data_IF_181041202275
#
_entry.id   IF_181041202275
#
_cell.length_a   1.000
_cell.length_b   1.000
_cell.length_c   1.000
_cell.angle_alpha   90.00
_cell.angle_beta   90.00
_cell.angle_gamma   90.00
#
_symmetry.space_group_name_H-M   'P 1'
#
loop_
_entity.id
_entity.type
_entity.pdbx_description
1 polymer ?
#
# COMPACT_ATOMS: atom_id res chain seq x y z
N UNK A 1 6.62 -25.68 8.82
CA UNK A 1 6.91 -24.20 7.93
C UNK A 1 8.47 -24.28 7.49
N UNK A 2 8.50 -23.79 5.98
CA UNK A 2 9.66 -24.01 6.13
C UNK A 2 10.26 -22.16 6.28
N UNK A 3 11.05 -22.15 6.99
CA UNK A 3 11.60 -20.63 7.38
C UNK A 3 12.41 -20.21 6.37
N UNK A 4 12.53 -18.72 6.56
CA UNK A 4 13.77 -18.15 5.68
C UNK A 4 15.01 -19.12 5.56
N UNK A 5 15.53 -19.54 4.35
CA UNK A 5 16.62 -19.82 4.57
C UNK A 5 18.02 -18.69 4.74
N UNK A 6 19.19 -19.71 5.49
CA UNK A 6 20.31 -18.64 6.17
C UNK A 6 20.68 -17.45 5.02
N UNK A 7 20.63 -17.96 3.41
CA UNK A 7 20.83 -17.36 2.23
C UNK A 7 19.80 -16.14 2.16
N UNK A 8 18.69 -16.87 2.57
CA UNK A 8 17.54 -15.36 1.83
C UNK A 8 17.69 -14.42 3.25
N UNK A 9 17.86 -14.73 4.55
CA UNK A 9 18.35 -13.60 5.54
C UNK A 9 19.11 -13.05 5.24
N UNK A 10 20.33 -13.30 4.54
CA UNK A 10 21.52 -12.91 4.07
C UNK A 10 21.61 -12.30 3.21
N UNK A 11 20.81 -12.61 1.90
CA UNK A 11 20.55 -11.25 1.09
C UNK A 11 19.47 -10.31 1.42
N UNK A 12 18.75 -10.35 2.23
CA UNK A 12 17.84 -9.73 2.59
C UNK A 12 18.65 -8.13 3.15
N UNK A 13 19.52 -9.06 4.46
CA UNK A 13 20.20 -8.18 5.58
C UNK A 13 21.15 -7.26 3.73
N UNK A 14 21.84 -7.71 3.37
CA UNK A 14 22.71 -7.00 2.05
C UNK A 14 21.51 -6.09 1.35
N UNK A 15 20.62 -5.90 0.78
CA UNK A 15 19.82 -5.37 0.26
C UNK A 15 19.36 -4.40 0.90
N UNK A 16 19.12 -4.48 2.44
CA UNK A 16 18.73 -3.24 3.27
C UNK A 16 20.24 -2.14 3.62
N UNK A 17 21.16 -3.20 3.90
CA UNK A 17 22.43 -2.36 3.69
C UNK A 17 23.05 -1.59 2.25
N UNK A 18 22.88 -2.37 1.42
CA UNK A 18 23.13 -1.42 0.43
C UNK A 18 22.50 -0.21 -0.01
N UNK A 19 21.01 -0.25 0.64
CA UNK A 19 20.29 1.04 0.10
C UNK A 19 19.59 0.77 -1.33
N UNK A 20 19.79 0.02 -1.84
CA UNK A 20 19.48 -0.02 -3.20
C UNK A 20 18.49 -1.63 -3.37
N UNK A 21 17.52 -1.67 -4.07
CA UNK A 21 16.69 -2.76 -4.38
C UNK A 21 16.33 -2.63 -6.11
N UNK A 22 16.61 -4.07 -6.53
CA UNK A 22 16.20 -3.97 -8.22
C UNK A 22 15.11 -5.15 -8.35
N UNK A 23 13.60 -4.39 -8.27
CA UNK A 23 13.17 -5.02 -8.26
C UNK A 23 12.31 -6.01 -9.57
N UNK A 24 11.73 -6.63 -9.99
CA UNK A 24 11.13 -7.33 -11.11
C UNK A 24 9.71 -6.55 -11.48
N UNK A 25 9.48 -5.81 -12.08
CA UNK A 25 7.95 -5.45 -12.52
C UNK A 25 8.24 -5.10 -13.99
N UNK A 26 6.78 -5.95 -14.16
CA UNK A 26 6.00 -6.39 -15.19
C UNK A 26 6.33 -4.95 -16.10
N UNK A 27 6.90 -4.81 -17.75
CA UNK A 27 7.25 -4.08 -18.39
C UNK A 27 7.42 -2.55 -18.41
N UNK A 28 9.02 -2.96 -17.00
CA UNK A 28 9.84 -1.89 -16.54
C UNK A 28 10.95 -2.82 -16.09
N UNK A 29 11.98 -3.07 -17.21
CA UNK A 29 13.03 -4.11 -16.66
C UNK A 29 13.93 -3.59 -16.88
N UNK A 30 14.80 -3.31 -15.53
CA UNK A 30 16.46 -2.95 -15.68
C UNK A 30 16.19 -1.65 -14.22
N UNK A 31 15.19 -1.40 -13.86
CA UNK A 31 14.92 -0.78 -12.55
C UNK A 31 15.58 -0.96 -11.76
N UNK A 32 16.13 -0.03 -10.42
CA UNK A 32 16.84 -0.20 -9.59
C UNK A 32 16.31 0.99 -8.67
N UNK A 33 15.75 0.67 -7.09
CA UNK A 33 15.43 1.54 -6.61
C UNK A 33 16.92 2.43 -5.56
N UNK A 34 17.09 3.37 -5.36
CA UNK A 34 17.77 4.02 -4.43
C UNK A 34 17.64 4.94 -3.55
N UNK A 35 18.09 4.37 -2.19
CA UNK A 35 17.74 5.75 -1.38
C UNK A 35 17.68 7.25 -1.26
N UNK A 36 16.95 7.41 -1.33
CA UNK A 36 16.99 9.34 -1.06
C UNK A 36 18.21 9.57 -0.05
N UNK A 37 18.48 10.35 -0.06
CA UNK A 37 19.08 11.51 0.67
C UNK A 37 18.54 12.56 1.09
N UNK A 38 18.78 13.71 2.08
CA UNK A 38 18.64 14.73 2.38
C UNK A 38 18.62 15.32 1.39
N UNK A 39 19.06 16.01 0.39
CA UNK A 39 18.71 17.10 -0.69
C UNK A 39 17.14 16.43 -1.41
N UNK A 40 17.52 15.02 -2.05
CA UNK A 40 16.19 14.13 -2.70
C UNK A 40 14.84 14.69 -2.08
N UNK A 41 15.26 14.21 -0.33
CA UNK A 41 13.78 14.69 0.45
C UNK A 41 13.26 15.99 0.53
N UNK A 42 14.39 16.52 0.40
CA UNK A 42 13.73 18.11 -0.04
C UNK A 42 13.26 18.80 -0.72
N UNK A 43 13.30 18.31 -1.92
CA UNK A 43 13.20 18.36 -3.22
C UNK A 43 11.51 17.85 -3.54
N UNK A 44 11.25 16.72 -2.99
CA UNK A 44 9.73 16.20 -2.56
C UNK A 44 9.19 16.79 -2.25
N UNK A 45 9.44 17.35 -0.90
CA UNK A 45 8.41 18.16 -0.24
C UNK A 45 8.43 19.63 -0.86
N UNK A 46 9.51 20.03 -1.41
CA UNK A 46 9.16 21.29 -2.19
C UNK A 46 7.82 20.75 -3.67
N UNK A 47 8.35 20.10 -4.15
CA UNK A 47 7.30 19.84 -5.12
C UNK A 47 5.66 19.67 -4.77
N UNK A 48 5.32 18.90 -3.63
CA UNK A 48 4.06 18.89 -2.87
C UNK A 48 3.89 20.34 -2.49
N UNK A 49 4.61 21.50 -1.90
CA UNK A 49 4.24 22.38 -1.58
C UNK A 49 4.14 23.35 -1.99
N UNK A 50 4.41 23.20 -3.76
CA UNK A 50 4.42 23.66 -5.21
C UNK A 50 3.24 23.83 -5.60
N UNK A 51 2.81 22.53 -5.85
CA UNK A 51 1.68 21.69 -6.39
C UNK A 51 0.30 22.23 -5.86
N UNK A 52 0.49 21.92 -4.14
CA UNK A 52 -0.61 22.22 -3.32
C UNK A 52 -1.06 23.69 -3.52
N UNK A 53 -0.21 24.48 -3.60
CA UNK A 53 0.01 26.39 -3.76
C UNK A 53 -0.77 26.39 -5.38
N UNK A 54 -0.14 25.84 -6.11
CA UNK A 54 -1.01 25.81 -7.73
C UNK A 54 -2.44 25.55 -7.25
N UNK A 55 -2.62 24.39 -7.08
CA UNK A 55 -4.11 23.66 -7.28
C UNK A 55 -4.90 24.44 -6.20
N UNK A 56 -4.42 25.28 -5.47
CA UNK A 56 -5.37 26.43 -4.31
C UNK A 56 -5.69 27.69 -5.23
N UNK A 57 -4.71 28.14 -6.22
CA UNK A 57 -4.46 29.22 -6.96
C UNK A 57 -5.56 29.09 -7.59
N UNK A 58 -5.67 27.79 -8.37
CA UNK A 58 -6.78 27.06 -9.77
C UNK A 58 -7.70 27.13 -9.11
N UNK A 59 -8.35 26.81 -7.81
CA UNK A 59 -9.43 26.42 -7.65
C UNK A 59 -10.35 25.02 -8.14
N UNK A 60 -11.29 24.60 -7.54
CA UNK A 60 -11.72 23.58 -8.30
C UNK A 60 -11.84 22.49 -7.32
N UNK A 61 -10.79 22.30 -6.41
CA UNK A 61 -10.75 21.05 -5.36
C UNK A 61 -10.88 21.40 -4.25
N UNK A 62 -11.34 21.24 -3.05
CA UNK A 62 -11.25 21.43 -1.36
C UNK A 62 -10.16 21.12 -0.69
N UNK A 63 -9.76 21.60 0.41
CA UNK A 63 -9.11 21.34 1.36
C UNK A 63 -9.27 19.93 1.90
N UNK A 64 -8.81 18.99 1.99
CA UNK A 64 -8.90 17.82 2.95
C UNK A 64 -9.52 17.90 4.30
N UNK A 65 -9.04 19.29 4.75
CA UNK A 65 -9.64 19.71 6.45
C UNK A 65 -11.35 19.79 6.33
N UNK A 66 -11.29 20.06 5.06
CA UNK A 66 -12.81 20.14 5.18
C UNK A 66 -13.80 18.92 4.90
N UNK A 67 -12.70 17.43 5.31
CA UNK A 67 -13.57 16.59 4.06
C UNK A 67 -14.19 16.09 5.34
N UNK A 68 -14.50 16.27 6.76
CA UNK A 68 -15.62 15.26 7.58
C UNK A 68 -16.72 16.57 7.46
N UNK A 69 -17.05 17.47 7.04
CA UNK A 69 -17.73 18.67 7.07
C UNK A 69 -18.67 17.98 5.68
N UNK A 70 -17.60 18.19 5.04
CA UNK A 70 -18.07 17.63 3.42
C UNK A 70 -18.91 16.14 3.19
N UNK A 71 -18.00 15.06 3.61
CA UNK A 71 -18.43 13.55 3.81
C UNK A 71 -20.02 14.11 4.90
N UNK A 72 -20.37 14.47 5.98
CA UNK A 72 -21.42 14.39 6.31
C UNK A 72 -22.51 15.08 6.01
N UNK A 73 -21.94 16.13 5.47
CA UNK A 73 -23.38 16.86 4.13
C UNK A 73 -23.88 15.71 3.53
N UNK A 74 -22.88 14.85 2.35
CA UNK A 74 -22.79 14.21 1.39
C UNK A 74 -23.53 12.97 1.88
N UNK A 75 -23.05 12.12 2.87
CA UNK A 75 -24.03 11.36 3.72
C UNK A 75 -25.39 11.87 3.86
N UNK A 76 -25.94 12.80 4.66
CA UNK A 76 -27.18 13.10 4.76
C UNK A 76 -27.73 13.69 3.65
N UNK A 77 -27.09 13.98 2.41
CA UNK A 77 -27.94 14.18 1.16
C UNK A 77 -28.08 12.66 0.57
N UNK A 78 -27.54 11.58 1.04
CA UNK A 78 -27.50 10.38 0.30
C UNK A 78 -28.34 9.30 1.35
N UNK A 79 -29.23 9.85 2.33
CA UNK A 79 -29.71 9.11 3.53
C UNK A 79 -28.68 8.09 4.02
N UNK A 80 -27.55 8.28 4.17
CA UNK A 80 -26.60 7.58 5.26
C UNK A 80 -26.14 8.59 6.52
N UNK A 81 -26.35 7.50 7.70
CA UNK A 81 -26.09 8.18 8.51
C UNK A 81 -24.49 7.85 9.43
N UNK A 82 -23.68 8.86 8.63
CA UNK A 82 -22.00 8.48 9.73
C UNK A 82 -22.29 8.46 10.97
N UNK A 83 -23.25 8.19 12.26
CA UNK A 83 -22.80 7.93 13.57
C UNK A 83 -22.67 6.50 13.63
N UNK A 84 -22.80 5.40 12.36
CA UNK A 84 -22.70 4.30 11.82
C UNK A 84 -21.15 4.00 12.23
N UNK A 85 -20.24 4.88 11.86
CA UNK A 85 -18.98 5.25 11.81
C UNK A 85 -18.20 4.19 13.27
N UNK A 86 -19.22 4.83 14.13
CA UNK A 86 -18.30 4.33 15.56
C UNK A 86 -18.82 3.53 15.93
N UNK A 87 -20.00 2.69 15.52
CA UNK A 87 -20.56 1.67 15.70
C UNK A 87 -19.75 0.29 14.94
N UNK A 88 -19.17 0.80 13.77
CA UNK A 88 -18.61 -0.12 12.48
C UNK A 88 -16.79 -0.48 13.62
N UNK A 89 -16.38 0.85 14.29
CA UNK A 89 -15.17 0.80 15.06
C UNK A 89 -15.04 -0.33 15.93
N UNK A 90 -16.19 -0.24 16.79
CA UNK A 90 -16.60 -1.18 17.75
C UNK A 90 -16.99 -2.52 17.39
N UNK A 91 -17.54 -2.99 16.06
CA UNK A 91 -17.48 -3.90 16.05
C UNK A 91 -16.31 -4.57 15.42
N UNK A 92 -15.17 -3.60 14.91
CA UNK A 92 -13.85 -4.22 14.34
C UNK A 92 -13.32 -4.41 15.36
N UNK A 93 -13.07 -3.92 16.32
CA UNK A 93 -12.39 -3.94 17.71
C UNK A 93 -13.10 -5.45 18.20
N UNK A 94 -13.57 -5.27 18.53
CA UNK A 94 -14.82 -6.80 18.97
C UNK A 94 -14.25 -7.85 17.72
N UNK A 95 -13.78 -7.86 16.88
CA UNK A 95 -13.89 -8.69 15.46
C UNK A 95 -12.20 -9.26 15.90
N UNK A 96 -11.44 -8.37 16.13
CA UNK A 96 -10.12 -8.28 16.53
C UNK A 96 -9.44 -8.82 17.76
N UNK A 97 -10.35 -8.27 18.81
CA UNK A 97 -10.48 -9.10 19.92
C UNK A 97 -10.86 -10.56 20.09
N UNK A 98 -11.31 -10.80 19.50
CA UNK A 98 -12.24 -12.28 19.43
C UNK A 98 -11.31 -13.22 18.31
N UNK A 99 -10.37 -12.58 17.53
CA UNK A 99 -9.59 -13.73 16.31
C UNK A 99 -8.71 -15.00 17.45
N UNK A 100 -9.13 -16.10 17.12
CA UNK A 100 -8.76 -17.20 17.28
C UNK A 100 -6.92 -16.84 17.36
N UNK A 101 -6.32 -17.22 18.54
CA UNK A 101 -4.60 -17.15 18.20
C UNK A 101 -3.82 -18.34 16.86
N UNK A 102 -4.99 -19.52 16.69
CA UNK A 102 -4.23 -20.12 15.70
C UNK A 102 -4.46 -19.81 14.29
N UNK A 103 -5.53 -18.35 13.82
CA UNK A 103 -5.81 -17.18 12.94
C UNK A 103 -4.90 -16.31 13.03
N UNK A 104 -4.57 -15.67 13.87
CA UNK A 104 -4.29 -14.50 13.89
C UNK A 104 -2.57 -14.41 13.86
N UNK A 105 -2.00 -15.19 13.53
CA UNK A 105 -0.49 -15.28 12.94
C UNK A 105 -0.59 -15.23 11.28
N UNK A 106 0.55 -14.78 11.06
CA UNK A 106 0.77 -14.07 9.20
C UNK A 106 0.68 -15.59 8.93
N UNK A 107 0.06 -16.29 7.73
CA UNK A 107 0.10 -17.42 7.20
C UNK A 107 1.63 -17.51 6.31
N UNK A 108 1.83 -16.95 5.94
CA UNK A 108 2.78 -16.58 5.03
C UNK A 108 4.11 -15.63 5.10
N UNK A 109 5.30 -15.71 4.92
CA UNK A 109 6.36 -14.62 5.76
C UNK A 109 7.45 -14.72 4.62
N UNK A 110 7.01 -15.48 3.64
CA UNK A 110 7.96 -15.35 2.06
C UNK A 110 7.52 -14.62 1.09
N UNK A 111 7.93 -14.08 0.28
CA UNK A 111 7.73 -12.82 -0.64
C UNK A 111 7.19 -13.55 -1.92
N UNK A 112 6.94 -12.95 -2.94
CA UNK A 112 6.68 -13.90 -4.23
C UNK A 112 7.59 -14.24 -4.75
N UNK A 113 8.43 -13.93 -5.16
CA UNK A 113 10.34 -13.66 -5.66
C UNK A 113 10.90 -14.75 -4.92
N UNK A 114 11.02 -15.24 -3.38
CA UNK A 114 10.94 -16.28 -2.56
C UNK A 114 10.34 -17.23 -2.67
N UNK A 115 9.19 -17.45 -2.97
CA UNK A 115 7.87 -18.71 -3.56
C UNK A 115 8.86 -19.18 -4.13
N UNK A 116 8.89 -18.13 -5.56
CA UNK A 116 9.79 -19.09 -6.60
C UNK A 116 10.97 -19.56 -7.14
N UNK A 117 11.62 -19.41 -5.79
CA UNK A 117 12.94 -20.14 -5.77
C UNK A 117 12.81 -21.54 -4.85
N UNK A 118 11.31 -21.62 -4.35
CA UNK A 118 11.35 -22.94 -3.71
C UNK A 118 11.13 -24.08 -4.83
N UNK A 119 10.55 -25.62 -4.34
CA UNK A 119 10.72 -26.72 -5.27
C UNK A 119 8.98 -26.30 -5.83
N UNK A 120 8.76 -26.94 -6.98
CA UNK A 120 7.12 -26.56 -7.25
C UNK A 120 6.32 -27.32 -6.62
N UNK A 121 6.62 -28.62 -6.21
CA UNK A 121 5.68 -29.47 -5.15
C UNK A 121 5.62 -28.21 -3.36
N UNK A 122 6.93 -27.51 -2.94
CA UNK A 122 6.55 -26.91 -2.23
C UNK A 122 5.55 -25.89 -2.18
N UNK A 123 5.74 -25.20 -3.50
CA UNK A 123 4.63 -23.79 -4.08
C UNK A 123 3.31 -24.32 -4.19
N UNK A 124 3.18 -25.40 -4.54
CA UNK A 124 1.82 -25.90 -4.51
C UNK A 124 1.32 -26.16 -3.12
N UNK A 125 1.77 -26.89 -2.18
CA UNK A 125 1.82 -27.39 -1.43
C UNK A 125 1.40 -26.03 -0.01
N UNK A 126 2.06 -25.10 -0.15
CA UNK A 126 1.70 -23.79 0.18
C UNK A 126 0.54 -22.95 -0.09
N UNK A 127 0.27 -23.15 -1.80
CA UNK A 127 -0.46 -22.26 -1.97
C UNK A 127 -2.09 -22.99 -1.26
N UNK A 128 -1.98 -24.67 -1.51
CA UNK A 128 -3.63 -24.77 -0.73
C UNK A 128 -3.62 -24.89 0.91
N UNK A 129 -2.44 -24.40 1.73
CA UNK A 129 -2.41 -24.15 2.64
C UNK A 129 -2.52 -22.71 3.54
N UNK A 130 -2.33 -22.04 2.83
CA UNK A 130 -2.79 -20.34 2.58
C UNK A 130 -4.47 -20.42 1.94
N UNK A 131 -4.70 -21.12 1.39
CA UNK A 131 -6.41 -21.38 0.96
C UNK A 131 -6.99 -21.42 2.14
N UNK A 132 -6.54 -23.45 2.79
CA UNK A 132 -7.19 -23.45 3.60
C UNK A 132 -7.17 -23.02 4.67
N UNK A 133 -6.28 -21.91 5.11
CA UNK A 133 -6.70 -21.03 6.43
C UNK A 133 -7.49 -19.58 5.77
N UNK A 134 -7.01 -18.91 4.50
CA UNK A 134 -7.83 -18.20 4.25
C UNK A 134 -10.11 -18.92 4.36
N UNK A 135 -10.12 -19.80 4.07
CA UNK A 135 -11.56 -20.48 4.13
C UNK A 135 -11.70 -20.73 5.55
N UNK A 136 -10.69 -20.59 6.58
CA UNK A 136 -11.63 -20.94 8.06
C UNK A 136 -11.42 -19.34 8.66
N UNK A 137 -10.66 -18.68 7.82
CA UNK A 137 -10.47 -17.38 8.80
C UNK A 137 -11.92 -16.61 7.77
N UNK A 138 -12.28 -16.73 6.91
CA UNK A 138 -13.72 -16.19 6.32
C UNK A 138 -15.02 -17.15 7.00
N UNK A 139 -15.05 -18.45 7.37
CA UNK A 139 -16.11 -18.69 7.90
C UNK A 139 -16.14 -18.50 9.41
N UNK A 140 -15.16 -18.22 10.03
CA UNK A 140 -15.09 -17.93 11.77
C UNK A 140 -15.86 -16.70 11.43
N UNK A 141 -14.97 -15.76 10.70
CA UNK A 141 -15.57 -14.62 10.17
C UNK A 141 -17.32 -13.70 10.47
N UNK A 142 -17.51 -15.19 9.26
CA UNK A 142 -19.18 -14.89 8.69
C UNK A 142 -19.75 -15.54 10.07
N UNK A 143 -19.26 -16.34 11.04
CA UNK A 143 -19.80 -16.60 12.22
C UNK A 143 -20.21 -15.89 13.03
N UNK A 144 -18.94 -14.40 12.97
CA UNK A 144 -18.79 -13.70 14.11
C UNK A 144 -20.36 -12.74 13.91
N UNK A 145 -20.64 -12.25 12.95
CA UNK A 145 -21.22 -11.19 12.72
C UNK A 145 -23.19 -11.80 12.62
N UNK A 146 -23.53 -10.79 13.33
CA UNK A 146 -24.93 -10.39 13.58
C UNK A 146 -25.56 -9.81 12.16
N UNK A 147 -26.94 -10.40 12.18
CA UNK A 147 -27.74 -9.66 10.56
C UNK A 147 -27.60 -8.12 11.11
N UNK A 148 -27.43 -7.42 12.20
CA UNK A 148 -27.28 -6.12 12.16
C UNK A 148 -26.28 -5.25 12.50
N UNK A 149 -25.08 -6.23 12.73
CA UNK A 149 -23.57 -6.05 12.21
C UNK A 149 -23.30 -5.44 11.04
N UNK A 150 -24.04 -6.77 10.39
CA UNK A 150 -23.98 -7.09 8.91
C UNK A 150 -24.38 -5.68 7.94
N UNK A 151 -25.33 -5.11 8.33
CA UNK A 151 -25.87 -4.30 8.46
C UNK A 151 -25.23 -2.56 8.88
N UNK A 152 -24.95 -2.51 9.60
CA UNK A 152 -23.81 -1.60 9.48
C UNK A 152 -22.57 -1.40 9.13
N UNK A 153 -21.78 -2.41 8.61
CA UNK A 153 -21.31 -2.81 7.75
C UNK A 153 -21.15 -2.50 6.63
N UNK A 154 -22.35 -2.53 6.14
CA UNK A 154 -22.78 -2.10 4.91
C UNK A 154 -22.60 -0.97 4.20
N UNK A 155 -23.28 -0.11 5.50
CA UNK A 155 -23.53 0.84 5.38
C UNK A 155 -22.38 2.03 5.47
N UNK A 156 -21.23 1.34 6.25
CA UNK A 156 -20.08 2.04 6.95
C UNK A 156 -19.31 1.74 5.61
N UNK A 157 -19.24 0.37 4.79
CA UNK A 157 -18.58 0.54 3.61
C UNK A 157 -19.22 1.64 2.55
N UNK A 158 -20.51 1.94 2.80
CA UNK A 158 -21.22 3.19 1.61
C UNK A 158 -20.45 4.67 1.84
N UNK A 159 -20.11 4.89 3.46
CA UNK A 159 -19.70 5.98 4.01
C UNK A 159 -18.22 5.97 3.86
N UNK A 160 -17.05 4.65 3.52
CA UNK A 160 -16.30 4.63 3.28
C UNK A 160 -15.60 4.73 1.87
N UNK A 161 -16.59 4.45 0.99
CA UNK A 161 -16.19 4.36 0.04
C UNK A 161 -16.99 5.94 -0.78
N UNK A 162 -17.36 7.02 -0.08
CA UNK A 162 -17.82 7.92 -0.58
C UNK A 162 -16.56 8.88 0.24
N UNK A 163 -15.82 8.34 1.15
CA UNK A 163 -15.11 9.03 1.98
C UNK A 163 -13.47 9.07 0.95
N UNK A 164 -13.60 8.02 0.46
CA UNK A 164 -12.48 7.72 -0.26
C UNK A 164 -12.87 8.56 -1.64
N UNK A 165 -13.63 8.40 -2.36
CA UNK A 165 -14.05 9.50 -3.13
C UNK A 165 -14.10 10.72 -3.18
N UNK A 166 -14.58 11.41 -2.38
CA UNK A 166 -14.76 12.98 -1.73
C UNK A 166 -12.75 12.96 -1.32
N UNK A 167 -11.81 12.02 -0.60
CA UNK A 167 -10.29 12.43 -0.51
C UNK A 167 -9.98 12.50 -2.12
N UNK A 168 -9.92 11.89 -3.02
CA UNK A 168 -9.74 11.68 -4.52
C UNK A 168 -9.72 12.93 -5.03
N UNK A 169 -10.55 13.95 -4.40
CA UNK A 169 -11.28 15.14 -5.00
C UNK A 169 -10.47 15.94 -4.02
N UNK A 170 -9.59 16.13 -3.38
CA UNK A 170 -8.78 16.92 -2.49
C UNK A 170 -7.89 17.75 -3.13
N UNK A 171 -7.01 19.17 -3.01
CA UNK A 171 -6.44 19.32 -3.62
C UNK A 171 -5.12 18.80 -2.99
N UNK A 172 -4.87 18.50 -1.73
CA UNK A 172 -4.18 17.28 -0.92
C UNK A 172 -3.62 15.79 -1.31
N UNK A 173 -5.03 14.96 -2.07
CA UNK A 173 -4.56 14.09 -2.60
C UNK A 173 -3.87 14.27 -3.99
N UNK A 174 -4.00 15.03 -5.09
CA UNK A 174 -3.28 15.57 -6.10
C UNK A 174 -1.53 15.94 -6.02
N UNK A 175 -2.01 16.81 -4.65
CA UNK A 175 -0.22 17.42 -4.21
C UNK A 175 0.71 16.16 -3.51
N UNK A 176 -0.38 14.82 -3.21
CA UNK A 176 0.61 13.82 -2.69
C UNK A 176 0.75 13.01 -4.05
N UNK A 177 0.12 12.80 -4.88
CA UNK A 177 0.12 11.86 -6.36
C UNK A 177 0.99 12.60 -6.88
N UNK A 178 1.51 14.15 -6.99
CA UNK A 178 2.24 14.68 -7.53
C UNK A 178 3.88 14.19 -6.58
N UNK A 179 3.45 14.70 -5.53
CA UNK A 179 5.06 14.08 -4.67
C UNK A 179 5.51 12.84 -4.79
N UNK A 180 5.04 11.64 -4.99
CA UNK A 180 4.81 10.47 -5.03
C UNK A 180 5.93 10.70 -6.69
N UNK A 181 4.84 10.74 -7.48
CA UNK A 181 5.92 10.79 -8.73
C UNK A 181 7.09 11.89 -8.57
N UNK A 182 7.34 12.22 -7.91
CA UNK A 182 8.65 12.73 -7.96
C UNK A 182 9.75 12.10 -7.32
N UNK A 183 9.28 11.51 -5.77
CA UNK A 183 9.90 10.73 -5.66
C UNK A 183 10.47 9.26 -6.10
N UNK A 184 9.72 8.99 -7.09
CA UNK A 184 9.61 7.79 -8.16
C UNK A 184 10.70 8.47 -8.88
N UNK A 185 10.45 9.78 -9.49
CA UNK A 185 11.80 10.28 -10.33
C UNK A 185 13.14 10.27 -9.57
N UNK A 186 13.10 10.64 -8.25
CA UNK A 186 14.24 11.19 -8.00
C UNK A 186 15.18 9.60 -7.42
N UNK A 187 14.21 8.65 -7.13
CA UNK A 187 14.66 7.28 -6.29
C UNK A 187 15.16 5.92 -7.31
N UNK A 188 14.57 6.28 -8.88
CA UNK A 188 14.36 5.13 -9.60
C UNK A 188 15.92 5.76 -10.58
N UNK A 189 17.04 4.56 -10.96
CA UNK A 189 17.65 4.43 -11.21
C UNK A 189 17.98 3.09 -12.45
N UNK A 190 18.71 3.15 -13.36
CA UNK A 190 19.02 2.33 -14.41
C UNK A 190 19.77 1.21 -14.22
N UNK A 191 19.46 0.24 -14.07
CA UNK A 191 20.40 -1.10 -13.44
C UNK A 191 22.15 -1.20 -14.21
N UNK A 192 21.98 -0.47 -15.29
CA UNK A 192 23.33 -0.45 -16.03
C UNK A 192 23.93 0.53 -15.95
N UNK A 193 23.49 1.87 -15.32
CA UNK A 193 24.28 2.63 -14.65
C UNK A 193 23.41 3.57 -13.70
N UNK A 194 23.34 3.44 -12.51
CA UNK A 194 22.96 3.49 -11.34
C UNK A 194 22.71 5.14 -10.93
N UNK A 195 23.95 6.18 -11.62
CA UNK A 195 23.91 7.62 -11.53
C UNK A 195 22.71 8.29 -12.53
N UNK A 196 22.29 7.26 -13.55
CA UNK A 196 21.45 7.85 -14.76
C UNK A 196 19.71 7.64 -13.83
N UNK A 197 19.07 8.38 -14.31
CA UNK A 197 17.58 8.20 -13.81
C UNK A 197 16.81 7.52 -14.78
N UNK A 198 16.18 6.55 -14.42
CA UNK A 198 14.98 5.53 -15.24
C UNK A 198 14.19 6.49 -16.03
N UNK A 199 13.67 7.03 -15.40
CA UNK A 199 12.78 8.10 -15.85
C UNK A 199 13.23 9.35 -16.43
N UNK A 200 13.02 10.22 -17.16
CA UNK A 200 13.46 11.72 -17.87
C UNK A 200 12.46 12.59 -16.79
N UNK A 201 11.38 12.46 -16.63
CA UNK A 201 10.89 13.61 -16.23
C UNK A 201 9.99 12.85 -15.53
N UNK A 202 8.91 14.05 -14.64
CA UNK A 202 7.65 13.39 -14.37
C UNK A 202 6.70 12.59 -14.72
N UNK A 203 6.61 13.36 -16.07
CA UNK A 203 5.28 13.22 -17.13
C UNK A 203 5.45 11.95 -17.35
N UNK A 204 6.93 11.45 -17.99
CA UNK A 204 7.28 9.90 -18.00
C UNK A 204 6.65 8.95 -17.37
N UNK A 205 6.84 9.37 -16.06
CA UNK A 205 6.20 8.65 -14.77
C UNK A 205 4.26 8.08 -15.74
N UNK A 206 4.03 9.50 -15.33
CA UNK A 206 2.06 9.59 -15.81
C UNK A 206 1.94 8.90 -17.10
N UNK A 207 2.60 8.84 -18.20
CA UNK A 207 2.84 8.23 -19.48
C UNK A 207 2.28 7.14 -19.03
N UNK A 208 3.25 6.37 -17.94
CA UNK A 208 2.64 4.64 -17.59
C UNK A 208 1.07 4.77 -17.67
N UNK A 209 0.76 5.14 -17.02
CA UNK A 209 -0.79 5.09 -16.79
C UNK A 209 -1.71 4.59 -18.04
N UNK A 210 -1.42 5.34 -19.09
CA UNK A 210 -1.70 5.19 -20.81
C UNK A 210 -1.69 4.04 -21.11
N UNK A 211 0.28 3.70 -21.36
CA UNK A 211 1.09 3.11 -21.86
C UNK A 211 0.94 1.41 -20.56
N UNK A 212 1.27 1.70 -19.46
CA UNK A 212 1.16 0.35 -18.97
C UNK A 212 1.12 0.52 -17.40
N UNK A 213 -0.31 0.65 -17.18
CA UNK A 213 -1.20 0.85 -16.60
C UNK A 213 -0.95 -0.41 -15.35
N UNK A 214 -0.26 -1.44 -15.56
CA UNK A 214 -0.36 -2.83 -14.51
C UNK A 214 1.25 -2.14 -13.90
N UNK A 215 1.77 -2.16 -15.06
CA UNK A 215 3.04 -1.78 -14.31
C UNK A 215 3.03 -0.52 -13.58
N UNK A 216 2.50 0.36 -14.17
CA UNK A 216 2.47 1.26 -12.55
C UNK A 216 2.12 1.15 -11.57
N UNK A 217 1.17 0.25 -11.31
CA UNK A 217 0.43 0.02 -9.91
C UNK A 217 1.41 -0.39 -9.66
N UNK A 218 1.90 -1.35 -10.10
CA UNK A 218 3.39 -2.30 -9.39
C UNK A 218 4.29 -1.40 -8.95
N UNK A 219 4.83 -0.77 -9.75
CA UNK A 219 5.78 0.59 -9.57
C UNK A 219 5.20 1.41 -8.15
N UNK A 220 4.08 1.77 -8.10
CA UNK A 220 4.01 2.57 -6.47
C UNK A 220 3.70 1.57 -5.38
N UNK A 221 3.35 0.31 -5.81
CA UNK A 221 3.14 -0.96 -4.54
C UNK A 221 4.58 -0.55 -4.13
N UNK A 222 5.56 -1.47 -4.95
CA UNK A 222 7.10 -1.73 -4.75
C UNK A 222 7.87 -0.23 -4.32
N UNK A 223 7.85 0.61 -4.67
CA UNK A 223 7.89 1.97 -3.86
C UNK A 223 7.74 2.20 -3.04
N UNK A 224 6.24 1.78 -2.65
CA UNK A 224 6.17 2.41 -0.97
C UNK A 224 6.65 1.47 0.32
N UNK A 225 6.77 0.28 -0.07
CA UNK A 225 7.09 -0.86 -0.07
C UNK A 225 8.77 -0.50 0.61
N UNK A 226 9.41 -0.27 -0.69
CA UNK A 226 10.87 0.22 -0.39
C UNK A 226 10.73 1.10 0.47
N UNK A 227 10.32 2.31 -0.05
CA UNK A 227 10.50 3.84 0.86
C UNK A 227 10.14 3.74 2.50
N UNK A 228 9.08 2.95 2.45
CA UNK A 228 8.68 2.31 4.25
C UNK A 228 9.50 1.16 4.97
N UNK A 229 10.50 0.87 4.30
CA UNK A 229 11.81 -0.29 4.79
C UNK A 229 10.68 -1.78 5.10
N UNK A 230 9.45 -1.55 4.12
CA UNK A 230 8.37 -2.98 4.30
C UNK A 230 7.75 -3.68 2.74
N UNK A 231 9.75 -3.91 2.22
CA UNK A 231 9.74 -4.88 1.30
C UNK A 231 9.12 -5.93 2.14
N UNK A 232 8.79 -7.42 1.86
CA UNK A 232 7.56 -7.72 2.99
C UNK A 232 7.97 -8.60 4.08
N UNK A 233 7.50 -8.13 5.03
CA UNK A 233 8.25 -8.33 6.38
C UNK A 233 9.76 -7.83 6.53
N UNK A 234 10.50 -6.99 6.17
CA UNK A 234 11.66 -6.60 6.40
C UNK A 234 12.04 -7.08 8.39
N UNK A 235 10.81 -6.40 9.09
CA UNK A 235 11.32 -5.83 10.59
C UNK A 235 9.82 -6.12 11.04
N UNK A 236 8.96 -7.18 10.84
CA UNK A 236 8.24 -7.53 11.98
C UNK A 236 8.96 -8.12 12.93
N UNK A 237 9.91 -7.89 13.94
CA UNK A 237 10.58 -8.61 15.22
C UNK A 237 9.20 -9.49 15.55
N UNK A 238 10.27 -10.86 15.29
CA UNK A 238 9.30 -11.40 15.96
C UNK A 238 9.29 -11.30 17.38
N UNK A 239 8.18 -11.75 17.47
CA UNK A 239 8.13 -11.73 19.11
C UNK A 239 9.35 -12.19 19.69
N UNK A 240 10.63 -11.48 20.31
CA UNK A 240 11.32 -11.17 21.32
C UNK A 240 10.53 -11.32 22.74
N UNK A 241 11.11 -12.75 22.94
CA UNK A 241 10.10 -12.99 24.64
C UNK A 241 10.07 -12.26 25.00
#
# INVERSE_FOLDING_TARGET
MAGLTTEMIQKRYETVASGTYAPEIPGLPGLVFVKMGLAERGHSSRAYSAKLKELYAAGGYFSEALLPAVLEKTCRENGLDVKVMQKHREIMKRLFESIPAELAKPYDQLTPEEVAQLAPEEQAARAKEIEQHGRRMMEWANAFYTDDDRQVMEQAKQIESLEQHLKANTAEHHARKHQMEMEILLCVRKADDIEKPYFGSVEDVQELEDRNRQGLVRLYMTWKQFKEGLLPDFFRADSIN
#
